data_IF_123846100803
#
_entry.id   IF_123846100803
#
_cell.length_a   1.000
_cell.length_b   1.000
_cell.length_c   1.000
_cell.angle_alpha   90.00
_cell.angle_beta   90.00
_cell.angle_gamma   90.00
#
_symmetry.space_group_name_H-M   'P 1'
#
loop_
_entity.id
_entity.type
_entity.pdbx_description
1 polymer ?
#
# COMPACT_ATOMS: atom_id res chain seq x y z
N UNK A 1 -5.72 -9.94 5.08
CA UNK A 1 -7.39 -10.35 4.19
C UNK A 1 -7.60 -10.02 2.63
N UNK A 2 -8.54 -10.56 1.99
CA UNK A 2 -8.39 -10.38 0.86
C UNK A 2 -9.09 -8.69 0.51
N UNK A 3 -9.47 -8.16 1.44
CA UNK A 3 -9.84 -6.77 1.23
C UNK A 3 -8.36 -5.99 1.28
N UNK A 4 -7.34 -6.13 1.96
CA UNK A 4 -5.86 -5.53 1.71
C UNK A 4 -5.19 -6.04 0.43
N UNK A 5 -5.56 -7.14 -0.13
CA UNK A 5 -4.92 -7.09 -1.50
C UNK A 5 -5.38 -6.69 -2.75
N UNK A 6 -6.70 -6.39 -2.41
CA UNK A 6 -7.64 -6.02 -3.36
C UNK A 6 -7.31 -4.48 -3.41
N UNK A 7 -7.74 -3.70 -2.79
CA UNK A 7 -7.42 -2.03 -1.86
C UNK A 7 -5.94 -1.33 -1.77
N UNK A 8 -4.52 -2.59 -1.77
CA UNK A 8 -3.43 -1.74 -1.92
C UNK A 8 -2.49 -1.40 -3.12
N UNK A 9 -2.79 -2.38 -3.96
CA UNK A 9 -2.41 -1.13 -5.61
C UNK A 9 -3.07 0.01 -5.68
N UNK A 10 -4.29 0.04 -5.39
CA UNK A 10 -5.13 1.63 -5.43
C UNK A 10 -4.57 2.65 -4.32
N UNK A 11 -3.71 2.04 -3.23
CA UNK A 11 -3.64 2.77 -2.02
C UNK A 11 -2.19 3.66 -2.25
N UNK A 12 -1.63 2.26 -2.83
CA UNK A 12 0.07 2.48 -2.67
C UNK A 12 0.72 4.11 -3.78
N UNK A 13 -0.43 4.46 -4.38
CA UNK A 13 -0.12 5.52 -5.64
C UNK A 13 -0.85 6.97 -4.70
N UNK A 14 -1.50 6.75 -3.44
CA UNK A 14 -1.53 8.23 -2.60
C UNK A 14 -0.61 9.26 -2.76
N UNK A 15 0.69 8.81 -3.17
CA UNK A 15 1.50 10.64 -3.61
C UNK A 15 1.35 10.85 -4.74
N UNK A 16 0.76 10.26 -5.46
CA UNK A 16 0.67 10.67 -6.97
C UNK A 16 -1.21 11.52 -7.14
N UNK A 17 -1.60 10.89 -5.85
CA UNK A 17 -3.30 11.62 -5.77
C UNK A 17 -3.25 13.08 -4.78
N UNK A 18 -1.53 13.14 -4.53
CA UNK A 18 -1.60 14.25 -3.29
C UNK A 18 -2.24 14.36 -2.17
N UNK A 19 -2.27 12.80 -1.84
CA UNK A 19 -2.36 12.41 -0.34
C UNK A 19 -1.72 12.11 0.54
N UNK A 20 -1.24 13.15 1.86
CA UNK A 20 -0.57 12.89 2.51
C UNK A 20 -1.00 12.14 3.70
N UNK A 21 -0.81 10.48 3.90
CA UNK A 21 -1.23 9.57 5.03
C UNK A 21 -0.89 9.87 6.55
N UNK A 22 -0.20 10.76 6.98
CA UNK A 22 -0.16 11.37 8.14
C UNK A 22 -1.47 11.61 8.76
N UNK A 23 -2.53 12.43 7.58
CA UNK A 23 -3.71 13.12 8.14
C UNK A 23 -4.78 11.95 8.66
N UNK A 24 -4.12 10.28 7.96
CA UNK A 24 -4.89 9.43 8.24
C UNK A 24 -4.11 8.65 9.21
N UNK A 25 -3.71 8.53 10.30
CA UNK A 25 -3.23 7.68 11.25
C UNK A 25 -3.33 6.09 11.33
N UNK A 26 -4.75 5.32 11.36
CA UNK A 26 -4.96 4.27 10.88
C UNK A 26 -4.62 3.43 9.49
N UNK A 27 -5.41 4.59 8.90
CA UNK A 27 -4.38 3.88 7.01
C UNK A 27 -3.17 3.66 7.13
N UNK A 28 -2.61 5.10 7.42
CA UNK A 28 -0.89 5.00 7.46
C UNK A 28 -0.27 3.51 8.15
N UNK A 29 -0.76 3.41 9.54
CA UNK A 29 -0.43 2.22 10.03
C UNK A 29 -0.89 0.89 9.26
N UNK A 30 -2.04 0.94 8.65
CA UNK A 30 -2.27 -0.22 7.88
C UNK A 30 -1.30 -0.63 6.31
N UNK A 31 -1.28 0.59 5.96
CA UNK A 31 -0.50 0.34 4.45
C UNK A 31 1.26 0.02 5.00
N UNK A 32 1.70 0.77 6.50
CA UNK A 32 3.29 0.57 6.74
C UNK A 32 3.18 -0.86 6.82
N UNK A 33 2.40 -1.49 7.67
CA UNK A 33 2.17 -3.15 7.86
C UNK A 33 2.14 -4.07 6.63
N UNK A 34 0.96 -3.33 5.57
CA UNK A 34 1.03 -4.32 4.46
C UNK A 34 2.25 -4.37 3.65
N UNK A 35 2.78 -2.81 3.34
CA UNK A 35 4.36 -2.75 2.64
C UNK A 35 5.74 -3.62 3.27
N UNK A 36 5.34 -3.82 4.44
CA UNK A 36 6.32 -4.33 5.52
C UNK A 36 6.73 -5.95 5.20
N UNK A 37 4.92 -6.71 4.64
CA UNK A 37 5.08 -8.25 4.35
C UNK A 37 6.27 -8.30 3.06
N UNK A 38 6.46 -9.57 3.42
CA UNK A 38 7.41 -9.94 2.26
C UNK A 38 6.72 -10.66 0.94
N UNK A 39 5.67 -10.89 0.95
CA UNK A 39 4.72 -11.31 -0.48
C UNK A 39 4.48 -10.11 -0.83
N UNK A 40 4.09 -9.16 0.05
CA UNK A 40 3.57 -7.59 -1.01
C UNK A 40 5.00 -6.98 -1.28
N UNK A 41 6.13 -7.06 -0.74
CA UNK A 41 7.44 -6.54 -1.39
C UNK A 41 7.89 -7.28 -2.90
N UNK A 42 7.81 -8.20 -2.54
CA UNK A 42 7.85 -9.31 -3.87
C UNK A 42 7.03 -8.66 -5.36
N UNK A 43 5.43 -8.56 -4.38
CA UNK A 43 4.69 -8.36 -5.89
C UNK A 43 4.93 -6.57 -6.28
N UNK A 44 5.69 -5.98 -5.49
CA UNK A 44 6.22 -4.37 -5.70
C UNK A 44 7.44 -4.20 -6.49
N UNK A 45 7.81 -4.99 -6.44
CA UNK A 45 9.27 -5.03 -6.78
C UNK A 45 9.28 -6.16 -8.59
N UNK A 46 8.14 -6.44 -8.73
CA UNK A 46 7.85 -7.14 -9.93
C UNK A 46 8.09 -6.39 -11.46
N UNK A 47 8.23 -6.73 -11.89
CA UNK A 47 8.38 -5.93 -13.29
C UNK A 47 7.21 -5.86 -13.87
N UNK A 48 6.27 -4.51 -14.47
CA UNK A 48 5.68 -4.89 -15.33
C UNK A 48 6.17 -4.67 -16.57
N UNK A 49 6.26 -5.70 -17.68
CA UNK A 49 6.53 -6.00 -18.73
C UNK A 49 5.10 -5.46 -19.76
#
# INVERSE_FOLDING_TARGET
>A
SVADFAILGWAWRHPRHKVDLADFPNVKRWYEQLMARPGVKRGMEAKLD
#
